data_IF_105644252150
#
_entry.id   IF_105644252150
#
_cell.length_a   1.000
_cell.length_b   1.000
_cell.length_c   1.000
_cell.angle_alpha   90.00
_cell.angle_beta   90.00
_cell.angle_gamma   90.00
#
_symmetry.space_group_name_H-M   'P 1'
#
loop_
_entity.id
_entity.type
_entity.pdbx_description
1 polymer ?
#
# COMPACT_ATOMS: atom_id res chain seq x y z
N UNK A 1 -19.39 17.29 -5.98
CA UNK A 1 -19.83 17.73 -4.22
C UNK A 1 -19.42 18.03 -3.10
N UNK A 2 -19.24 19.12 -2.65
CA UNK A 2 -18.39 19.83 -1.75
C UNK A 2 -19.30 18.91 -0.40
N UNK A 3 -19.26 18.22 0.27
CA UNK A 3 -19.27 18.68 1.79
C UNK A 3 -17.83 18.04 2.82
N UNK A 4 -17.23 19.03 3.68
CA UNK A 4 -18.05 19.66 4.88
C UNK A 4 -17.78 19.01 5.90
N UNK A 5 -17.01 18.63 6.66
CA UNK A 5 -16.39 18.90 8.25
C UNK A 5 -17.17 19.25 9.31
N UNK A 6 -18.14 19.13 10.13
CA UNK A 6 -19.10 19.54 10.80
C UNK A 6 -18.76 19.65 12.14
N UNK A 7 -18.61 20.20 13.25
CA UNK A 7 -18.32 20.10 14.82
C UNK A 7 -19.22 19.14 14.93
N UNK A 8 -18.46 18.71 16.19
CA UNK A 8 -19.39 18.15 17.46
C UNK A 8 -18.42 18.83 18.70
N UNK A 9 -19.64 19.31 19.53
CA UNK A 9 -19.56 20.38 20.35
C UNK A 9 -19.35 19.91 22.04
N UNK A 10 -18.97 20.36 23.03
CA UNK A 10 -18.35 20.40 23.93
C UNK A 10 -19.63 19.45 25.17
N UNK A 11 -19.01 18.60 26.02
CA UNK A 11 -20.10 18.35 27.08
C UNK A 11 -18.91 18.03 28.51
N UNK A 12 -19.30 18.06 29.62
CA UNK A 12 -18.48 18.15 30.67
C UNK A 12 -17.76 16.61 31.38
N UNK A 13 -16.78 16.92 31.92
CA UNK A 13 -15.95 15.39 32.69
C UNK A 13 -16.01 16.32 33.76
N UNK A 14 -16.48 14.87 34.54
CA UNK A 14 -15.93 15.54 36.32
C UNK A 14 -14.98 14.59 35.96
N UNK A 15 -14.32 15.75 37.36
CA UNK A 15 -12.92 15.22 37.28
C UNK A 15 -12.89 13.41 38.84
N UNK A 16 -12.67 12.87 38.01
CA UNK A 16 -11.78 11.70 39.34
C UNK A 16 -10.48 11.31 38.86
N UNK A 17 -10.00 11.21 40.05
CA UNK A 17 -8.38 11.22 40.52
C UNK A 17 -7.94 9.12 40.00
N UNK A 18 -7.58 9.12 38.70
CA UNK A 18 -6.97 7.74 38.16
C UNK A 18 -5.67 7.43 38.39
N UNK A 19 -5.34 6.90 39.58
CA UNK A 19 -3.80 6.50 39.60
C UNK A 19 -3.21 6.09 38.46
N UNK A 20 -1.69 6.35 38.17
CA UNK A 20 -1.04 6.55 36.77
C UNK A 20 -0.96 5.23 37.08
N UNK A 21 -1.15 3.99 36.10
CA UNK A 21 -0.29 3.14 36.05
C UNK A 21 0.99 3.64 34.91
N UNK A 22 2.39 3.56 35.71
CA UNK A 22 3.25 3.33 34.56
C UNK A 22 3.22 2.75 33.34
N UNK A 23 3.26 2.93 32.36
CA UNK A 23 3.25 2.40 30.84
C UNK A 23 4.88 2.27 30.77
N UNK A 24 4.89 0.69 31.08
CA UNK A 24 6.27 0.45 30.02
C UNK A 24 6.57 0.97 28.91
N UNK A 25 7.38 1.87 29.18
CA UNK A 25 8.26 2.55 27.43
C UNK A 25 8.51 1.25 26.59
N UNK A 26 7.92 1.43 25.65
CA UNK A 26 8.51 0.24 24.41
C UNK A 26 10.04 1.77 24.43
N UNK A 27 11.49 1.22 23.87
CA UNK A 27 12.46 1.47 23.51
C UNK A 27 12.11 2.15 22.79
N UNK A 28 12.46 3.67 22.85
CA UNK A 28 12.49 4.93 21.89
C UNK A 28 13.13 4.35 20.49
N UNK A 29 12.27 4.89 19.43
CA UNK A 29 12.80 4.83 18.28
C UNK A 29 13.31 6.24 18.11
N UNK A 30 14.38 6.94 18.41
CA UNK A 30 15.49 8.02 18.07
C UNK A 30 16.74 7.23 18.13
N UNK A 31 17.17 6.27 17.47
CA UNK A 31 18.80 5.80 17.36
C UNK A 31 18.95 6.70 16.39
N UNK A 32 20.49 7.37 16.96
CA UNK A 32 21.45 7.82 15.89
C UNK A 32 21.37 7.42 14.80
N UNK A 33 20.83 7.77 13.55
CA UNK A 33 20.81 7.33 12.70
C UNK A 33 19.58 7.29 11.47
N UNK A 34 18.74 7.38 12.42
CA UNK A 34 16.55 7.42 11.37
C UNK A 34 17.06 8.40 10.48
N UNK A 35 16.78 8.25 9.23
CA UNK A 35 16.36 9.51 8.36
C UNK A 35 15.15 9.34 7.58
N UNK A 36 14.87 10.48 7.31
CA UNK A 36 13.64 10.74 6.24
C UNK A 36 14.07 11.74 5.33
N UNK A 37 14.69 11.02 3.96
CA UNK A 37 14.86 12.09 2.67
C UNK A 37 13.79 12.00 1.38
N UNK A 38 13.80 13.00 0.82
CA UNK A 38 12.98 13.37 -0.76
C UNK A 38 13.80 11.45 -1.20
N UNK A 39 12.96 10.76 -1.79
CA UNK A 39 13.79 9.85 -3.47
C UNK A 39 13.10 10.47 -4.38
N UNK A 40 14.07 11.76 -5.03
CA UNK A 40 13.20 11.65 -6.45
C UNK A 40 13.96 11.13 -7.73
N UNK A 41 14.13 10.15 -8.12
CA UNK A 41 14.81 9.87 -9.14
C UNK A 41 14.78 10.85 -10.08
N UNK A 42 15.20 11.20 -11.31
CA UNK A 42 15.10 11.79 -12.79
C UNK A 42 14.16 10.70 -13.46
N UNK A 43 13.32 11.30 -14.09
CA UNK A 43 11.90 10.56 -14.91
C UNK A 43 11.18 9.89 -13.84
N UNK A 44 11.12 9.43 -12.89
CA UNK A 44 10.07 9.20 -11.86
C UNK A 44 9.41 10.56 -11.30
N UNK A 45 10.34 11.33 -10.57
CA UNK A 45 9.71 12.18 -10.11
C UNK A 45 9.14 13.42 -10.93
N UNK A 46 7.82 14.11 -10.80
CA UNK A 46 7.80 15.32 -11.46
C UNK A 46 6.52 15.70 -10.79
N UNK A 47 6.03 16.61 -11.79
CA UNK A 47 4.60 17.68 -11.32
C UNK A 47 3.38 16.92 -10.91
N UNK A 48 3.51 15.71 -11.04
CA UNK A 48 2.41 14.73 -10.88
C UNK A 48 2.17 14.23 -9.47
N UNK A 49 1.47 13.43 -9.17
CA UNK A 49 1.15 12.84 -7.90
C UNK A 49 2.03 11.19 -8.62
N UNK A 50 3.06 10.63 -7.59
CA UNK A 50 3.05 9.86 -7.79
C UNK A 50 3.34 9.18 -6.20
N UNK A 51 2.74 7.78 -6.39
CA UNK A 51 3.22 6.73 -5.16
C UNK A 51 2.87 5.29 -5.72
N UNK A 52 2.80 4.55 -4.47
CA UNK A 52 2.60 2.95 -4.08
C UNK A 52 3.91 2.17 -5.12
N UNK A 53 5.37 2.60 -5.00
CA UNK A 53 6.27 1.79 -5.69
C UNK A 53 6.82 0.32 -5.13
N UNK A 54 6.73 0.04 -6.39
CA UNK A 54 6.79 -1.89 -6.06
C UNK A 54 8.27 -2.41 -7.40
N UNK A 55 9.10 -2.73 -6.58
CA UNK A 55 10.40 -2.91 -7.69
C UNK A 55 10.00 -4.63 -8.18
N UNK A 56 10.23 -4.79 -9.33
CA UNK A 56 10.11 -6.40 -9.99
C UNK A 56 11.69 -6.77 -9.69
N UNK A 57 11.36 -7.96 -8.86
CA UNK A 57 12.20 -8.76 -7.83
C UNK A 57 13.44 -9.39 -9.22
N UNK A 58 12.67 -9.07 -10.73
CA UNK A 58 13.77 -9.84 -11.54
C UNK A 58 14.53 -9.08 -12.20
N UNK A 59 14.20 -8.15 -12.52
CA UNK A 59 14.82 -7.24 -13.06
C UNK A 59 15.26 -5.63 -12.81
N UNK A 60 14.66 -5.04 -11.49
CA UNK A 60 14.71 -3.86 -10.90
C UNK A 60 14.28 -2.95 -10.98
N UNK A 61 13.16 -3.44 -12.55
CA UNK A 61 12.29 -2.51 -12.76
C UNK A 61 11.01 -1.96 -11.70
N UNK A 62 11.13 -0.72 -11.95
CA UNK A 62 10.15 0.54 -10.87
C UNK A 62 8.97 0.33 -11.44
N UNK A 63 7.86 -0.01 -10.89
CA UNK A 63 6.55 0.09 -10.98
C UNK A 63 5.92 0.65 -10.34
N UNK A 64 4.85 1.49 -10.36
CA UNK A 64 4.65 2.70 -9.29
C UNK A 64 3.47 3.65 -9.98
N UNK A 65 2.42 3.90 -9.30
CA UNK A 65 1.23 4.77 -9.75
C UNK A 65 1.39 6.18 -9.84
N UNK A 66 0.78 6.85 -11.04
CA UNK A 66 1.09 8.09 -11.17
C UNK A 66 -0.34 8.73 -11.44
N UNK A 67 -0.61 9.84 -10.97
CA UNK A 67 -2.38 10.45 -10.93
C UNK A 67 -2.29 11.66 -11.44
N UNK A 68 -3.08 11.98 -11.60
CA UNK A 68 -3.17 14.35 -11.39
C UNK A 68 -2.87 14.51 -9.96
N UNK A 69 -2.54 15.89 -10.25
CA UNK A 69 -2.31 16.54 -8.28
C UNK A 69 -3.25 16.18 -7.82
N UNK A 70 -4.49 16.26 -8.39
CA UNK A 70 -5.63 15.95 -7.38
C UNK A 70 -6.11 14.54 -6.88
N UNK A 71 -5.00 13.49 -7.21
CA UNK A 71 -5.10 12.23 -6.67
C UNK A 71 -5.94 11.26 -7.82
N UNK A 72 -6.83 12.13 -8.61
CA UNK A 72 -7.32 11.33 -9.35
C UNK A 72 -7.22 10.64 -11.35
N UNK A 73 -7.38 9.89 -11.49
CA UNK A 73 -6.96 8.44 -12.56
C UNK A 73 -5.93 7.80 -12.51
N UNK A 74 -6.11 6.70 -11.54
CA UNK A 74 -4.64 6.50 -11.48
C UNK A 74 -4.21 5.74 -12.50
N UNK A 75 -3.07 5.34 -12.64
CA UNK A 75 -2.57 4.72 -13.70
C UNK A 75 -1.34 3.73 -13.36
N UNK A 76 -1.06 2.32 -13.09
CA UNK A 76 0.37 2.14 -13.25
C UNK A 76 1.16 2.38 -14.22
N UNK A 77 2.45 2.86 -14.30
CA UNK A 77 3.61 2.93 -14.97
C UNK A 77 4.40 1.63 -14.64
N UNK A 78 5.18 1.88 -15.24
CA UNK A 78 6.86 1.12 -15.16
C UNK A 78 8.09 2.09 -15.68
N UNK A 79 9.03 1.51 -15.43
CA UNK A 79 10.16 2.48 -15.67
C UNK A 79 11.67 1.60 -15.35
N UNK A 80 11.82 1.77 -16.70
CA UNK A 80 13.33 0.33 -16.86
C UNK A 80 14.59 1.04 -16.23
N UNK A 81 15.24 0.31 -15.30
CA UNK A 81 16.59 0.92 -14.64
C UNK A 81 17.56 0.50 -15.42
N UNK A 82 18.74 1.50 -16.19
CA UNK A 82 19.66 1.05 -16.77
C UNK A 82 20.72 2.02 -17.21
N UNK A 83 21.93 2.04 -17.76
CA UNK A 83 23.18 2.33 -17.41
C UNK A 83 22.55 3.98 -17.83
N UNK A 84 22.03 4.72 -18.57
CA UNK A 84 21.55 6.17 -18.47
C UNK A 84 20.81 6.50 -17.20
N UNK A 85 20.15 5.60 -16.16
CA UNK A 85 19.21 5.62 -15.25
C UNK A 85 17.90 5.32 -15.52
N UNK A 86 17.02 5.68 -14.53
CA UNK A 86 15.69 5.44 -15.10
C UNK A 86 14.96 5.81 -16.61
N UNK A 87 14.31 4.68 -17.47
CA UNK A 87 14.01 5.30 -18.41
C UNK A 87 12.24 6.31 -18.29
N UNK A 88 12.09 6.83 -19.22
CA UNK A 88 10.87 7.40 -19.38
C UNK A 88 9.33 6.12 -19.33
N UNK A 89 8.83 7.09 -17.95
CA UNK A 89 7.76 5.87 -17.28
C UNK A 89 7.32 5.66 -18.84
N UNK A 90 6.25 4.63 -18.73
CA UNK A 90 5.15 4.10 -19.74
C UNK A 90 4.60 3.19 -19.52
N UNK A 91 3.04 2.66 -19.82
CA UNK A 91 2.45 1.62 -19.27
C UNK A 91 3.13 0.67 -19.96
N UNK A 92 3.02 -0.48 -18.43
CA UNK A 92 2.87 -2.04 -18.55
C UNK A 92 2.32 -2.74 -19.62
N UNK A 93 3.03 -4.15 -20.06
CA UNK A 93 2.27 -4.39 -20.89
C UNK A 93 0.56 -5.16 -21.19
N UNK A 94 0.42 -5.43 -19.53
CA UNK A 94 -0.72 -5.89 -19.07
C UNK A 94 -1.77 -4.85 -18.73
N UNK A 95 -1.49 -3.07 -18.65
CA UNK A 95 -2.05 -2.12 -18.52
C UNK A 95 -3.45 -2.57 -19.46
N UNK A 96 -4.80 -2.03 -18.64
CA UNK A 96 -6.08 -2.29 -19.27
C UNK A 96 -6.75 -0.71 -19.15
N UNK A 97 -8.02 -0.93 -19.60
CA UNK A 97 -9.01 -0.07 -19.67
C UNK A 97 -8.92 0.89 -18.24
N UNK A 98 -10.04 1.87 -17.50
CA UNK A 98 -9.92 2.05 -16.56
C UNK A 98 -9.20 3.13 -15.49
N UNK A 99 -9.24 2.70 -14.31
CA UNK A 99 -8.21 3.09 -13.09
C UNK A 99 -7.61 1.69 -12.24
N UNK A 100 -6.38 2.20 -12.60
CA UNK A 100 -5.42 0.94 -11.62
C UNK A 100 -4.43 1.51 -10.72
N UNK A 101 -4.35 0.56 -9.90
CA UNK A 101 -3.30 1.00 -8.77
C UNK A 101 -2.74 -0.09 -7.56
N UNK A 102 -1.92 0.21 -7.28
CA UNK A 102 -1.32 -0.82 -6.34
C UNK A 102 -0.73 -1.98 -6.56
N UNK A 103 0.38 -1.78 -7.21
CA UNK A 103 1.70 -3.02 -7.50
C UNK A 103 1.63 -3.73 -6.96
N UNK A 104 1.70 -4.90 -6.96
CA UNK A 104 2.47 -5.78 -5.71
C UNK A 104 3.51 -7.04 -6.19
N UNK A 105 4.74 -7.15 -6.67
CA UNK A 105 5.30 -8.34 -6.41
C UNK A 105 5.16 -9.66 -5.71
N UNK A 106 4.52 -10.69 -5.95
CA UNK A 106 5.39 -11.76 -5.36
C UNK A 106 6.72 -11.94 -5.57
N UNK A 107 7.47 -12.86 -4.51
CA UNK A 107 8.62 -12.58 -3.96
C UNK A 107 9.64 -13.46 -5.38
N UNK A 108 9.74 -14.40 -5.89
CA UNK A 108 9.68 -15.00 -7.09
C UNK A 108 9.10 -13.95 -8.34
N UNK A 109 8.74 -13.10 -8.63
CA UNK A 109 7.92 -11.90 -9.17
C UNK A 109 7.25 -12.57 -10.25
N UNK A 110 7.10 -13.76 -10.09
CA UNK A 110 6.08 -14.68 -11.29
C UNK A 110 4.33 -13.90 -11.47
N UNK A 111 4.08 -13.44 -10.17
CA UNK A 111 2.95 -12.77 -10.62
C UNK A 111 3.22 -11.31 -9.87
N UNK A 112 1.95 -10.55 -10.39
CA UNK A 112 1.78 -9.44 -9.67
C UNK A 112 0.46 -9.49 -9.68
N UNK A 113 0.46 -8.65 -8.01
CA UNK A 113 -1.26 -8.26 -7.77
C UNK A 113 -1.71 -6.69 -7.90
N UNK A 114 -2.53 -6.55 -8.14
CA UNK A 114 -3.05 -5.16 -8.27
C UNK A 114 -4.16 -4.88 -8.62
N UNK A 115 -5.30 -3.58 -8.01
CA UNK A 115 -6.35 -3.20 -7.81
C UNK A 115 -6.39 -2.40 -9.45
N UNK A 116 -7.96 -2.44 -10.00
CA UNK A 116 -8.58 -2.12 -11.36
C UNK A 116 -10.34 -2.32 -11.08
N UNK A 117 -10.54 -0.81 -11.86
CA UNK A 117 -12.23 -0.78 -12.22
C UNK A 117 -11.97 -1.50 -13.76
N UNK A 118 -11.18 -2.21 -14.65
CA UNK A 118 -11.23 -2.93 -15.84
C UNK A 118 -12.87 -3.74 -15.58
N UNK A 119 -12.97 -4.10 -16.68
CA UNK A 119 -14.31 -5.17 -16.82
C UNK A 119 -14.13 -6.00 -17.03
N UNK A 120 -14.76 -7.50 -15.98
CA UNK A 120 -13.87 -8.43 -16.12
C UNK A 120 -13.58 -9.37 -16.97
N UNK A 121 -14.67 -9.10 -17.89
CA UNK A 121 -14.85 -9.95 -19.38
C UNK A 121 -14.01 -8.84 -20.26
N UNK A 122 -13.47 -7.59 -20.00
CA UNK A 122 -12.79 -6.70 -21.10
C UNK A 122 -13.82 -6.03 -21.91
N UNK A 123 -14.78 -5.85 -21.25
CA UNK A 123 -16.18 -5.20 -22.09
C UNK A 123 -15.85 -3.36 -21.75
N UNK A 124 -16.08 -2.56 -22.60
CA UNK A 124 -15.88 -1.33 -22.20
C UNK A 124 -17.45 -0.94 -21.01
N UNK A 125 -17.36 0.21 -20.60
CA UNK A 125 -18.38 0.70 -19.73
C UNK A 125 -19.34 1.00 -20.15
N UNK A 126 -20.81 0.00 -20.21
CA UNK A 126 -21.97 1.43 -21.25
C UNK A 126 -21.71 2.89 -20.90
N UNK A 127 -22.04 3.62 -21.96
CA UNK A 127 -21.93 5.21 -21.55
C UNK A 127 -22.90 5.66 -20.83
N UNK A 128 -22.60 6.01 -19.61
CA UNK A 128 -23.52 6.61 -18.42
C UNK A 128 -23.94 6.03 -17.57
N UNK A 129 -23.29 4.90 -17.42
CA UNK A 129 -22.96 3.92 -16.27
C UNK A 129 -21.44 3.70 -15.98
N UNK A 130 -21.22 4.20 -14.34
CA UNK A 130 -20.14 3.93 -13.90
C UNK A 130 -19.53 2.46 -13.92
N UNK A 131 -18.22 2.29 -14.06
CA UNK A 131 -17.41 1.37 -14.05
C UNK A 131 -18.08 0.95 -12.30
N UNK A 132 -17.89 -0.35 -11.81
CA UNK A 132 -17.80 -1.47 -10.91
C UNK A 132 -16.43 -0.36 -10.14
N UNK A 133 -16.84 -0.66 -8.81
CA UNK A 133 -16.07 -0.91 -7.69
C UNK A 133 -14.77 -0.93 -8.08
N UNK A 134 -13.28 -0.93 -6.95
CA UNK A 134 -12.15 -1.71 -7.63
C UNK A 134 -12.11 -3.29 -7.51
N UNK A 135 -11.72 -3.95 -7.93
CA UNK A 135 -11.25 -5.77 -8.12
C UNK A 135 -10.15 -5.43 -7.69
N UNK A 136 -9.34 -6.53 -6.88
CA UNK A 136 -8.25 -7.18 -7.23
C UNK A 136 -8.31 -8.35 -8.25
N UNK A 137 -6.96 -7.55 -8.62
CA UNK A 137 -6.61 -8.75 -10.08
C UNK A 137 -4.99 -9.39 -9.81
N UNK A 138 -4.91 -10.25 -10.54
CA UNK A 138 -3.53 -10.70 -11.11
C UNK A 138 -3.30 -10.70 -12.01
N UNK A 139 -1.83 -10.87 -12.91
CA UNK A 139 -1.07 -11.17 -13.64
C UNK A 139 -0.17 -11.79 -13.89
N UNK A 140 0.20 -13.18 -14.21
CA UNK A 140 0.85 -14.12 -14.39
C UNK A 140 1.85 -14.08 -15.56
N UNK A 141 3.63 -13.84 -15.34
CA UNK A 141 4.17 -13.74 -16.33
C UNK A 141 4.75 -15.17 -16.41
N UNK A 142 5.28 -15.62 -17.90
CA UNK A 142 5.44 -16.83 -18.58
C UNK A 142 6.91 -17.31 -18.16
N UNK A 143 7.53 -17.89 -18.45
CA UNK A 143 9.08 -18.99 -18.17
C UNK A 143 10.22 -17.60 -19.25
N UNK A 144 9.26 -16.79 -20.20
CA UNK A 144 10.06 -15.95 -20.63
C UNK A 144 10.39 -14.69 -20.11
N UNK A 145 9.37 -13.97 -19.16
CA UNK A 145 8.74 -13.27 -18.54
C UNK A 145 8.12 -12.24 -19.23
N UNK A 146 7.36 -12.48 -20.72
CA UNK A 146 6.44 -12.72 -20.84
C UNK A 146 4.73 -12.08 -20.01
N UNK A 147 4.22 -11.13 -19.63
CA UNK A 147 2.88 -11.18 -18.77
C UNK A 147 1.97 -11.71 -19.65
N UNK A 148 1.14 -12.13 -18.96
CA UNK A 148 -0.26 -12.76 -19.70
C UNK A 148 -1.40 -11.84 -20.00
N UNK A 149 -2.80 -12.24 -19.91
CA UNK A 149 -3.89 -11.29 -19.60
C UNK A 149 -4.04 -11.47 -17.70
N UNK A 150 -4.65 -9.99 -17.80
CA UNK A 150 -4.69 -10.13 -15.87
C UNK A 150 -6.06 -10.77 -15.94
N UNK A 151 -6.00 -11.31 -14.84
CA UNK A 151 -7.51 -12.30 -14.08
C UNK A 151 -7.48 -11.72 -12.85
N UNK A 152 -8.97 -11.19 -12.88
CA UNK A 152 -9.64 -11.06 -11.81
C UNK A 152 -9.95 -12.04 -10.63
N UNK A 153 -9.77 -11.54 -9.50
CA UNK A 153 -9.80 -12.73 -8.72
C UNK A 153 -11.29 -13.40 -7.66
N UNK A 154 -11.51 -14.11 -8.28
CA UNK A 154 -13.08 -14.48 -7.50
C UNK A 154 -13.58 -14.35 -6.62
N UNK A 155 -14.41 -14.38 -6.50
CA UNK A 155 -15.13 -14.26 -5.13
C UNK A 155 -14.82 -15.74 -4.44
N UNK A 156 -15.28 -15.46 -3.18
CA UNK A 156 -15.23 -14.27 -2.03
C UNK A 156 -14.07 -13.49 -1.90
N UNK A 157 -12.81 -13.66 -2.76
CA UNK A 157 -12.20 -12.57 -2.41
C UNK A 157 -12.43 -11.12 -2.51
N UNK A 158 -12.83 -11.20 -4.22
CA UNK A 158 -13.53 -9.46 -4.02
C UNK A 158 -15.09 -9.83 -3.63
N UNK A 159 -15.44 -8.59 -3.57
CA UNK A 159 -17.07 -8.28 -2.60
C UNK A 159 -17.94 -7.62 -3.85
N UNK A 160 -18.80 -7.20 -3.12
CA UNK A 160 -19.83 -6.26 -3.64
C UNK A 160 -19.47 -4.69 -3.45
N UNK A 161 -18.47 -4.39 -2.53
CA UNK A 161 -17.98 -3.66 -2.12
C UNK A 161 -16.09 -3.14 -2.52
N UNK A 162 -15.65 -2.17 -2.65
CA UNK A 162 -14.33 -1.61 -3.48
C UNK A 162 -13.22 -2.54 -2.26
N UNK A 163 -12.10 -3.07 -3.11
CA UNK A 163 -10.68 -4.04 -2.86
C UNK A 163 -9.73 -2.74 -3.14
N UNK A 164 -8.94 -3.25 -2.26
CA UNK A 164 -7.94 -2.10 -1.75
C UNK A 164 -6.17 -3.12 -1.76
N UNK A 165 -5.06 -2.70 -1.78
CA UNK A 165 -3.80 -2.68 -1.73
C UNK A 165 -3.47 -4.14 -1.35
N UNK A 166 -3.98 -5.21 -2.65
CA UNK A 166 -3.34 -6.53 -2.31
C UNK A 166 -2.05 -6.98 -1.75
N UNK A 167 -1.50 -7.13 -1.14
CA UNK A 167 -0.29 -7.45 -0.76
C UNK A 167 -0.13 -9.22 -0.46
N UNK A 168 0.41 -10.16 -1.03
CA UNK A 168 0.49 -10.92 -0.67
C UNK A 168 1.96 -11.68 0.34
N UNK A 169 1.69 -12.06 1.21
CA UNK A 169 2.84 -11.87 2.27
C UNK A 169 3.28 -13.25 2.45
N UNK A 170 4.65 -13.10 3.06
CA UNK A 170 5.89 -14.62 3.50
C UNK A 170 4.78 -15.52 4.41
N UNK A 171 3.72 -15.65 4.41
CA UNK A 171 2.83 -16.68 5.05
C UNK A 171 1.67 -17.10 4.21
N UNK A 172 2.02 -16.79 3.00
CA UNK A 172 0.83 -17.29 1.94
C UNK A 172 -0.37 -16.45 2.01
N UNK A 173 -1.02 -15.83 2.68
CA UNK A 173 -1.92 -14.62 3.20
C UNK A 173 -1.79 -13.42 1.66
N UNK A 174 -3.14 -13.16 1.24
CA UNK A 174 -3.29 -12.14 0.36
C UNK A 174 -4.07 -11.13 1.51
N UNK A 175 -3.08 -10.36 1.91
CA UNK A 175 -3.62 -8.86 2.57
C UNK A 175 -4.35 -8.09 1.99
N UNK A 176 -5.17 -7.05 1.97
CA UNK A 176 -5.87 -6.35 1.31
C UNK A 176 -6.80 -5.91 2.44
N UNK A 177 -7.29 -4.43 1.74
CA UNK A 177 -8.71 -3.12 2.68
C UNK A 177 -9.52 -3.99 1.64
N UNK A 178 -10.80 -3.78 1.81
CA UNK A 178 -12.68 -3.94 1.41
C UNK A 178 -13.55 -3.44 2.41
N UNK A 179 -14.00 -2.16 1.50
CA UNK A 179 -15.08 -1.50 1.98
C UNK A 179 -16.43 -1.99 2.30
N UNK A 180 -17.18 -2.11 3.24
CA UNK A 180 -18.50 -2.00 3.10
C UNK A 180 -18.86 -3.96 3.47
N UNK A 181 -17.75 -4.27 3.56
CA UNK A 181 -17.46 -5.83 3.70
C UNK A 181 -18.59 -6.61 4.72
N UNK A 182 -19.78 -7.66 4.91
CA UNK A 182 -19.88 -8.67 5.53
C UNK A 182 -19.43 -9.02 6.44
N UNK A 183 -19.51 -8.59 7.99
CA UNK A 183 -18.29 -8.70 8.69
C UNK A 183 -17.43 -8.07 9.35
N UNK A 184 -17.27 -6.80 8.57
CA UNK A 184 -16.06 -5.66 8.98
C UNK A 184 -16.58 -4.80 10.42
N UNK A 185 -16.11 -4.32 10.53
CA UNK A 185 -16.18 -3.63 11.68
C UNK A 185 -15.62 -2.07 11.76
N UNK A 186 -15.86 -1.49 10.37
CA UNK A 186 -15.82 0.07 10.08
C UNK A 186 -16.11 -0.13 8.97
N UNK A 187 -15.80 1.42 7.78
CA UNK A 187 -16.14 1.68 6.65
C UNK A 187 -15.21 0.60 6.02
N UNK A 188 -13.82 1.06 5.71
CA UNK A 188 -12.93 -0.02 5.17
C UNK A 188 -12.17 -0.87 6.42
N UNK A 189 -11.90 -2.18 5.83
CA UNK A 189 -11.64 -2.51 7.22
C UNK A 189 -9.95 -3.43 6.20
N UNK A 190 -9.43 -3.86 7.08
CA UNK A 190 -8.58 -4.75 6.50
C UNK A 190 -8.58 -6.59 6.42
N UNK A 191 -8.22 -6.88 5.50
CA UNK A 191 -8.73 -8.39 5.51
C UNK A 191 -7.73 -9.16 5.27
N UNK A 192 -7.59 -10.65 5.13
CA UNK A 192 -6.30 -11.27 4.31
C UNK A 192 -7.52 -12.62 3.79
N UNK A 193 -7.03 -13.10 2.36
CA UNK A 193 -7.40 -14.34 2.13
C UNK A 193 -6.48 -15.30 1.11
N UNK A 194 -6.42 -16.56 1.50
CA UNK A 194 -6.17 -17.36 1.08
C UNK A 194 -6.71 -18.63 0.75
N UNK A 195 -5.96 -19.36 -0.38
CA UNK A 195 -6.56 -20.48 -1.34
C UNK A 195 -6.05 -21.80 -0.47
N UNK A 196 -7.29 -22.45 -0.23
CA UNK A 196 -7.04 -23.87 0.12
C UNK A 196 -6.63 -25.29 -0.70
N UNK A 197 -6.28 -26.00 -0.31
CA UNK A 197 -5.84 -27.56 -1.44
C UNK A 197 -6.75 -27.47 -2.38
N UNK A 198 -7.98 -27.30 -1.98
CA UNK A 198 -9.43 -27.63 -2.90
C UNK A 198 -9.72 -26.65 -3.67
N UNK A 199 -8.94 -25.58 -3.66
CA UNK A 199 -8.83 -24.31 -4.53
C UNK A 199 -9.99 -23.35 -3.90
N UNK A 200 -10.79 -23.77 -2.94
CA UNK A 200 -11.59 -22.75 -1.99
C UNK A 200 -11.22 -21.59 -1.10
N UNK A 201 -11.30 -20.57 -1.41
CA UNK A 201 -10.70 -19.43 -0.90
C UNK A 201 -11.52 -19.15 0.46
N UNK A 202 -10.76 -19.03 1.94
CA UNK A 202 -11.18 -18.68 3.09
C UNK A 202 -10.35 -16.97 3.08
N UNK A 203 -11.49 -16.27 3.67
CA UNK A 203 -11.47 -14.68 3.72
C UNK A 203 -11.62 -14.61 4.83
N UNK A 204 -10.80 -13.47 6.05
CA UNK A 204 -10.32 -13.21 7.31
C UNK A 204 -10.65 -11.20 7.60
N UNK A 205 -11.23 -11.08 8.37
CA UNK A 205 -11.28 -10.05 9.19
C UNK A 205 -9.82 -9.88 10.20
N UNK A 206 -9.20 -8.58 10.13
CA UNK A 206 -8.31 -8.62 10.87
C UNK A 206 -8.18 -8.35 12.15
N UNK A 207 -9.27 -8.25 12.67
CA UNK A 207 -9.77 -7.98 13.65
C UNK A 207 -9.60 -6.37 14.50
N UNK A 208 -10.07 -5.90 15.69
CA UNK A 208 -10.26 -5.03 16.12
C UNK A 208 -8.96 -4.18 16.89
N UNK A 209 -7.95 -5.26 16.88
CA UNK A 209 -6.32 -4.24 17.39
C UNK A 209 -5.69 -3.99 16.07
N UNK A 210 -6.19 -4.60 14.80
CA UNK A 210 -5.84 -3.36 13.04
C UNK A 210 -7.09 -2.87 13.07
N UNK A 211 -8.41 -3.13 13.30
CA UNK A 211 -9.78 -2.23 12.51
C UNK A 211 -10.13 -1.42 13.34
N UNK A 212 -10.81 -0.31 13.28
CA UNK A 212 -11.96 0.41 14.15
C UNK A 212 -13.03 0.63 13.26
N UNK A 213 -13.77 1.56 13.65
CA UNK A 213 -15.29 1.91 12.83
C UNK A 213 -14.83 3.00 11.48
N UNK A 214 -13.57 3.37 11.34
CA UNK A 214 -13.61 4.36 10.83
C UNK A 214 -12.89 3.14 9.22
N UNK A 215 -11.48 4.23 8.52
CA UNK A 215 -11.34 3.62 7.42
C UNK A 215 -9.85 3.14 7.84
N UNK A 216 -9.27 1.69 7.14
CA UNK A 216 -8.17 1.24 7.53
C UNK A 216 -7.60 0.78 6.10
N UNK A 217 -6.50 0.80 5.49
CA UNK A 217 -6.03 0.80 4.40
C UNK A 217 -4.58 0.03 4.36
N UNK A 218 -4.38 -0.39 3.00
CA UNK A 218 -2.55 -0.53 2.83
C UNK A 218 -1.92 -1.41 3.59
N UNK A 219 -2.45 -2.94 3.78
CA UNK A 219 -1.56 -3.82 5.06
C UNK A 219 -0.74 -4.39 3.95
N UNK A 220 0.77 -4.17 4.62
CA UNK A 220 1.92 -4.39 4.34
C UNK A 220 2.30 -5.17 5.18
N UNK A 221 3.20 -6.47 5.05
CA UNK A 221 3.56 -7.45 6.25
C UNK A 221 5.15 -7.27 5.35
N UNK A 222 6.15 -7.08 6.86
CA UNK A 222 7.70 -7.33 6.28
C UNK A 222 7.73 -8.67 5.87
N UNK A 223 9.08 -8.96 4.76
CA UNK A 223 9.61 -9.81 4.64
C UNK A 223 9.68 -11.00 5.50
N UNK A 224 10.03 -10.88 6.86
CA UNK A 224 9.95 -11.53 8.30
C UNK A 224 8.33 -12.12 8.69
N UNK A 225 7.91 -11.88 8.10
CA UNK A 225 6.49 -11.81 8.69
C UNK A 225 6.22 -11.24 10.23
N UNK A 226 7.16 -10.08 10.60
CA UNK A 226 6.77 -9.96 11.82
C UNK A 226 6.16 -8.35 12.20
N UNK A 227 6.33 -7.55 11.62
CA UNK A 227 6.04 -6.25 11.43
C UNK A 227 4.56 -6.03 10.35
N UNK A 228 3.52 -5.33 10.30
CA UNK A 228 2.98 -4.79 9.52
C UNK A 228 2.82 -3.70 9.96
N UNK A 229 3.16 -2.72 8.46
CA UNK A 229 2.66 -1.14 8.10
C UNK A 229 1.36 -1.40 7.81
N UNK A 230 0.51 -0.04 7.86
CA UNK A 230 -1.40 0.30 7.17
C UNK A 230 -1.31 1.72 7.56
N UNK A 231 -2.08 2.03 6.99
CA UNK A 231 -2.62 3.04 6.55
C UNK A 231 -3.85 3.15 7.51
N UNK A 232 -3.99 4.13 7.96
CA UNK A 232 -5.15 4.34 8.75
C UNK A 232 -5.07 6.18 9.02
N UNK A 233 -6.80 6.51 9.22
CA UNK A 233 -6.93 8.21 9.15
C UNK A 233 -6.12 9.33 7.99
N UNK A 234 -5.20 9.86 8.85
CA UNK A 234 -4.25 10.84 8.04
C UNK A 234 -2.50 10.02 7.72
N UNK A 235 -2.36 9.05 8.38
CA UNK A 235 -0.76 8.64 8.40
C UNK A 235 -0.27 7.16 8.44
N UNK A 236 1.04 6.42 8.72
CA UNK A 236 1.10 5.40 8.79
C UNK A 236 1.43 4.94 9.91
N UNK A 237 0.29 3.74 10.51
CA UNK A 237 0.85 3.02 11.56
C UNK A 237 1.56 1.38 11.39
N UNK A 238 2.23 1.48 12.48
CA UNK A 238 2.74 -0.47 12.64
C UNK A 238 2.20 -1.02 13.73
N UNK A 239 2.17 -2.63 13.63
CA UNK A 239 1.95 -3.53 14.29
C UNK A 239 2.86 -4.73 14.21
N UNK A 240 2.97 -5.19 15.58
CA UNK A 240 4.00 -6.55 15.55
C UNK A 240 3.46 -8.10 15.57
N UNK A 241 3.71 -8.92 14.82
CA UNK A 241 3.24 -10.37 15.33
C UNK A 241 3.82 -10.93 15.96
N UNK A 242 3.30 -11.09 17.55
CA UNK A 242 3.02 -11.83 18.50
C UNK A 242 2.39 -13.59 18.69
N UNK A 243 2.72 -14.72 19.69
CA UNK A 243 2.25 -15.40 20.04
C UNK A 243 0.55 -15.89 19.66
N UNK A 244 0.05 -14.30 19.95
CA UNK A 244 -1.77 -14.24 19.89
C UNK A 244 -2.14 -13.31 18.42
N UNK A 245 -1.39 -13.45 17.27
CA UNK A 245 -1.51 -12.46 16.24
C UNK A 245 -0.80 -10.92 16.21
N UNK A 246 -1.05 -10.60 15.77
CA UNK A 246 -1.08 -8.80 15.61
C UNK A 246 -1.68 -8.29 16.56
N UNK A 247 -0.12 -7.26 16.95
CA UNK A 247 -0.99 -6.30 18.26
C UNK A 247 -1.74 -5.21 17.78
N UNK A 248 -2.05 -4.26 18.79
CA UNK A 248 -2.56 -3.08 18.59
C UNK A 248 -1.95 -2.50 17.67
N UNK A 249 -2.03 -1.49 16.65
CA UNK A 249 -1.18 -0.72 15.86
C UNK A 249 -0.92 0.55 16.57
N UNK A 250 -0.08 1.03 16.36
CA UNK A 250 0.93 2.28 17.15
C UNK A 250 0.90 3.17 15.82
N UNK A 251 0.47 4.43 16.38
CA UNK A 251 1.21 5.05 15.02
C UNK A 251 2.85 5.91 14.48
N UNK A 252 3.01 5.61 13.61
CA UNK A 252 4.98 6.25 13.21
C UNK A 252 4.89 7.46 14.06
N UNK A 253 5.88 7.45 14.07
CA UNK A 253 6.51 9.20 14.81
C UNK A 253 6.56 10.22 13.90
N UNK A 254 6.45 11.62 14.16
CA UNK A 254 6.73 12.43 13.48
C UNK A 254 7.86 12.62 12.75
N UNK A 255 8.84 11.93 12.00
CA UNK A 255 9.52 12.14 10.92
C UNK A 255 9.00 11.02 9.76
N UNK A 256 7.81 10.48 10.45
CA UNK A 256 7.17 9.66 8.96
C UNK A 256 5.64 10.08 9.31
N UNK A 257 5.02 10.62 9.59
CA UNK A 257 3.74 11.15 10.24
C UNK A 257 4.14 12.81 10.05
N UNK A 258 4.48 13.40 9.21
CA UNK A 258 5.20 14.86 9.80
C UNK A 258 3.98 15.71 9.70
N UNK A 259 3.41 15.87 8.30
CA UNK A 259 3.09 16.71 7.71
C UNK A 259 2.19 15.85 6.54
N UNK A 260 0.83 16.29 6.58
CA UNK A 260 -0.06 15.68 5.42
C UNK A 260 -0.87 14.21 5.42
N UNK A 261 -0.95 13.37 4.47
CA UNK A 261 -0.98 11.94 4.40
C UNK A 261 -0.28 11.33 3.87
N UNK A 262 0.64 10.08 4.66
CA UNK A 262 1.02 9.81 4.08
C UNK A 262 0.82 7.93 3.21
N UNK A 263 1.09 7.32 2.11
CA UNK A 263 0.83 6.46 1.64
C UNK A 263 1.28 6.08 0.64
N UNK A 264 1.34 4.69 0.06
CA UNK A 264 1.72 3.82 -0.92
C UNK A 264 3.21 3.79 0.22
N UNK A 265 2.91 2.86 0.97
CA UNK A 265 4.61 2.01 1.94
C UNK A 265 4.80 1.28 1.05
N UNK A 266 6.31 1.05 0.94
CA UNK A 266 6.64 -0.55 0.11
C UNK A 266 8.16 -0.28 1.48
N UNK A 267 8.38 -1.63 2.03
CA UNK A 267 9.33 -1.98 2.74
C UNK A 267 10.35 -2.33 2.14
N UNK A 268 11.74 -2.34 1.99
CA UNK A 268 12.82 -3.12 2.24
C UNK A 268 12.79 -4.51 2.54
N UNK A 269 13.73 -5.34 1.89
CA UNK A 269 13.48 -6.63 2.03
C UNK A 269 14.07 -6.95 2.94
N UNK A 270 15.05 -5.78 4.36
CA UNK A 270 15.77 -6.68 5.38
C UNK A 270 14.72 -5.31 6.20
N UNK A 271 13.75 -4.52 6.48
CA UNK A 271 12.68 -4.27 6.40
C UNK A 271 13.06 -3.06 7.79
N UNK A 272 14.04 -2.84 7.04
CA UNK A 272 14.74 -1.55 7.85
C UNK A 272 14.53 0.06 7.19
N UNK A 273 14.09 -0.15 5.85
CA UNK A 273 13.99 0.98 5.07
C UNK A 273 12.63 1.13 4.71
N UNK A 274 11.99 2.35 4.03
CA UNK A 274 10.69 1.94 3.46
C UNK A 274 10.63 3.26 2.57
N UNK A 275 10.00 3.34 0.85
CA UNK A 275 9.97 4.28 0.65
C UNK A 275 7.95 4.39 0.63
N UNK A 276 7.83 5.85 0.76
CA UNK A 276 6.23 6.32 0.63
C UNK A 276 6.25 7.68 0.03
N UNK A 277 5.07 8.07 -0.46
CA UNK A 277 4.57 8.81 -1.20
C UNK A 277 3.56 9.70 0.26
N UNK A 278 3.80 11.40 -0.13
CA UNK A 278 3.14 12.41 0.66
C UNK A 278 2.50 13.32 0.45
N UNK A 279 1.26 13.06 0.27
CA UNK A 279 0.16 14.14 0.34
C UNK A 279 -0.21 15.20 0.98
N UNK A 280 0.55 16.38 1.01
CA UNK A 280 0.64 17.55 1.46
C UNK A 280 -0.28 18.31 0.69
N UNK A 281 -1.37 18.08 0.25
CA UNK A 281 -2.85 18.58 0.22
C UNK A 281 -1.93 20.15 -1.25
N UNK A 282 -1.18 19.85 -1.52
CA UNK A 282 -0.60 21.12 -2.46
C UNK A 282 1.25 20.67 -3.87
N UNK A 283 1.58 21.44 -4.02
CA UNK A 283 2.11 21.47 -4.98
C UNK A 283 3.33 20.27 -4.97
N UNK A 284 3.76 19.75 -3.82
CA UNK A 284 4.14 18.88 -3.22
C UNK A 284 3.86 17.31 -2.78
N UNK A 285 2.63 17.60 -3.22
CA UNK A 285 1.62 15.84 -3.05
C UNK A 285 2.07 15.09 -4.25
N UNK A 286 2.46 13.48 -3.80
CA UNK A 286 3.00 12.74 -4.66
C UNK A 286 4.60 13.22 -4.35
N UNK A 287 5.17 13.44 -3.56
CA UNK A 287 6.93 13.55 -3.70
C UNK A 287 7.13 12.03 -2.60
N UNK A 288 7.80 11.34 -3.49
CA UNK A 288 8.47 9.95 -2.61
C UNK A 288 9.51 10.16 -1.61
N UNK A 289 9.46 9.57 -0.49
CA UNK A 289 10.27 9.71 0.69
C UNK A 289 10.99 8.59 0.85
N UNK A 290 11.91 8.28 1.35
CA UNK A 290 13.04 7.32 1.71
C UNK A 290 13.09 7.55 3.24
N UNK A 291 12.34 6.35 3.98
CA UNK A 291 12.89 6.44 5.58
C UNK A 291 14.45 5.24 5.84
N UNK A 292 14.75 5.56 6.59
CA UNK A 292 15.78 4.64 7.37
C UNK A 292 15.91 4.51 8.35
N UNK A 293 15.74 2.76 9.12
CA UNK A 293 16.39 3.47 10.63
C UNK A 293 17.47 3.59 11.15
N UNK A 294 19.00 3.41 10.54
CA UNK A 294 20.21 3.33 10.59
C UNK A 294 20.49 2.40 10.20
N UNK A 295 19.93 0.88 10.44
CA UNK A 295 20.18 -0.46 9.99
C UNK A 295 19.74 -0.75 8.51
N UNK A 296 19.19 -0.40 7.85
CA UNK A 296 18.86 -0.44 6.68
C UNK A 296 20.20 -0.74 5.62
N UNK A 297 19.68 -1.44 4.67
CA UNK A 297 20.63 -1.91 2.91
C UNK A 297 20.83 -0.48 2.79
N UNK A 298 22.19 -0.06 2.40
CA UNK A 298 22.28 0.92 1.77
C UNK A 298 22.47 1.14 0.48
N UNK A 299 22.47 -0.13 -0.35
CA UNK A 299 21.66 0.17 -1.55
C UNK A 299 20.57 -0.23 -2.12
N UNK A 300 19.57 -0.27 -1.05
CA UNK A 300 18.06 -0.26 -1.42
C UNK A 300 17.97 1.18 -1.18
N UNK A 301 16.97 2.06 -2.23
CA UNK A 301 15.65 0.95 -2.86
C UNK A 301 17.04 1.16 -4.18
N UNK A 302 16.56 -0.12 -5.02
CA UNK A 302 17.69 -0.44 -5.79
C UNK A 302 18.17 0.90 -6.93
N UNK A 303 19.15 0.97 -7.37
CA UNK A 303 20.12 1.63 -8.08
C UNK A 303 20.11 1.44 -9.29
N UNK A 304 20.17 2.05 -10.85
CA UNK A 304 20.59 2.22 -11.90
C UNK A 304 21.78 1.58 -11.69
N UNK A 305 22.29 1.05 -12.75
CA UNK A 305 23.73 0.69 -13.12
C UNK A 305 24.49 1.87 -13.43
N UNK A 306 25.37 2.62 -12.95
CA UNK A 306 26.43 3.73 -13.25
C UNK A 306 27.62 2.78 -14.66
N UNK A 307 26.91 3.62 -15.74
CA UNK A 307 28.27 3.44 -16.93
C UNK A 307 29.71 3.13 -16.15
N UNK A 308 30.47 2.06 -16.10
CA UNK A 308 32.01 2.27 -15.92
C UNK A 308 32.71 3.14 -17.11
#
# INVERSE_FOLDING_TARGET
>A
MKQALGLCAAGLCLAGAAAAAAAASVPGYGARGESVEPWAPARISSPRFESHPAFDPRTGDLYFVRSAPDFTGWRILMSRCGPDGWSEPVQPPFAGDGVEADPWFTADGATLYFISSRSPDGAAAPPGRPRKDLDLWRVDRDAQGRWGRPQRLPEPVNSPGAEWFPRLAPDGWLYFGSTGRPGGLGKTDLWRARQGRDGAWTVENLGPDLNTADDEYEPLVSADGRRMVLMAADGLYRSERGAHGWSKRVRFGPRIDANGSEIGALLSPDGHSMLFARDLKGERSGELLLWRDGRGDPNWPPRCPVPR
#
